data_IF_094232851746
#
_entry.id   IF_094232851746
#
_cell.length_a   1.000
_cell.length_b   1.000
_cell.length_c   1.000
_cell.angle_alpha   90.00
_cell.angle_beta   90.00
_cell.angle_gamma   90.00
#
_symmetry.space_group_name_H-M   'P 1'
#
loop_
_entity.id
_entity.type
_entity.pdbx_description
1 polymer ?
#
# COMPACT_ATOMS: atom_id res chain seq x y z
N UNK A 1 -5.37 -8.26 -3.12
CA UNK A 1 -5.72 -7.21 -2.58
C UNK A 1 -6.38 -6.44 -2.99
N UNK A 2 -7.24 -5.59 -2.14
CA UNK A 2 -9.05 -4.79 -2.75
C UNK A 2 -8.42 -3.88 -2.60
N UNK A 3 -8.43 -2.28 -3.31
CA UNK A 3 -8.38 -1.07 -2.97
C UNK A 3 -9.94 -0.28 -3.67
N UNK A 4 -10.48 0.61 -2.29
CA UNK A 4 -11.93 1.14 -2.81
C UNK A 4 -11.52 2.57 -4.01
N UNK A 5 -11.30 2.56 -5.08
CA UNK A 5 -11.41 3.65 -6.22
C UNK A 5 -12.48 5.03 -6.15
N UNK A 6 -13.41 4.36 -5.91
CA UNK A 6 -14.63 5.57 -5.77
C UNK A 6 -15.98 4.50 -5.00
N UNK A 7 -17.02 5.45 -4.62
CA UNK A 7 -18.36 4.90 -4.72
C UNK A 7 -19.48 6.20 -5.28
N UNK A 8 -20.04 6.03 -6.43
CA UNK A 8 -20.79 7.15 -7.15
C UNK A 8 -21.97 6.25 -8.11
N UNK A 9 -22.91 6.85 -8.25
CA UNK A 9 -23.71 6.99 -9.23
C UNK A 9 -24.59 4.98 -8.77
N UNK A 10 -24.58 4.66 -7.12
CA UNK A 10 -25.31 3.54 -6.88
C UNK A 10 -24.06 2.15 -7.25
N UNK A 11 -22.69 2.43 -7.83
CA UNK A 11 -21.48 1.69 -7.63
C UNK A 11 -20.44 1.61 -6.83
N UNK A 12 -19.95 0.26 -6.35
CA UNK A 12 -18.68 0.59 -5.84
C UNK A 12 -17.60 0.34 -7.01
N UNK A 13 -16.53 1.29 -6.74
CA UNK A 13 -15.19 1.13 -7.92
C UNK A 13 -14.22 0.35 -7.33
N UNK A 14 -13.53 -0.70 -7.74
CA UNK A 14 -12.57 -1.46 -7.36
C UNK A 14 -11.58 -1.71 -8.04
N UNK A 15 -10.43 -2.11 -7.59
CA UNK A 15 -8.76 -2.31 -7.95
C UNK A 15 -8.37 -3.56 -7.06
N UNK A 16 -8.35 -4.39 -7.86
CA UNK A 16 -7.87 -5.75 -7.42
C UNK A 16 -6.60 -5.70 -7.76
N UNK A 17 -5.52 -5.57 -6.88
CA UNK A 17 -4.19 -5.92 -6.77
C UNK A 17 -3.18 -7.47 -6.70
N UNK A 18 -2.69 -7.74 -7.46
CA UNK A 18 -2.36 -9.28 -7.41
C UNK A 18 -0.85 -8.69 -7.69
N UNK A 19 0.43 -9.49 -6.49
CA UNK A 19 1.62 -9.48 -6.46
C UNK A 19 2.14 -11.12 -7.21
N UNK A 20 2.79 -11.27 -8.25
CA UNK A 20 3.03 -12.47 -9.20
C UNK A 20 4.62 -12.46 -9.07
N UNK A 21 5.04 -13.72 -9.57
CA UNK A 21 6.42 -14.14 -10.06
C UNK A 21 6.74 -14.64 -11.44
N UNK A 22 5.28 -15.07 -11.49
CA UNK A 22 4.71 -15.96 -12.79
C UNK A 22 4.63 -15.16 -13.82
N UNK A 23 5.28 -15.35 -15.07
CA UNK A 23 5.63 -14.96 -16.06
C UNK A 23 4.64 -15.06 -17.11
N UNK A 24 3.08 -16.19 -17.18
CA UNK A 24 2.33 -16.12 -17.85
C UNK A 24 1.25 -15.10 -17.59
N UNK A 25 0.02 -15.40 -18.79
CA UNK A 25 -1.19 -14.42 -18.30
C UNK A 25 -1.99 -14.65 -17.00
N UNK A 26 -1.97 -13.38 -16.31
CA UNK A 26 -3.13 -13.82 -15.24
C UNK A 26 -4.52 -14.39 -15.94
N UNK A 27 -5.18 -15.66 -15.39
CA UNK A 27 -6.74 -15.30 -16.10
C UNK A 27 -7.19 -13.77 -14.95
N UNK A 28 -8.12 -13.68 -16.18
CA UNK A 28 -9.08 -12.40 -15.36
C UNK A 28 -9.90 -12.43 -14.57
N UNK A 29 -10.01 -11.62 -13.69
CA UNK A 29 -10.94 -11.36 -12.66
C UNK A 29 -12.63 -11.61 -12.95
N UNK A 30 -13.58 -12.38 -12.26
CA UNK A 30 -14.82 -12.53 -13.32
C UNK A 30 -15.58 -12.09 -12.18
N UNK A 31 -16.58 -11.50 -12.43
CA UNK A 31 -17.95 -11.00 -11.67
C UNK A 31 -19.03 -12.15 -11.77
N UNK A 32 -20.28 -11.83 -10.16
CA UNK A 32 -21.01 -12.87 -10.22
C UNK A 32 -21.84 -12.79 -11.57
N UNK A 33 -22.05 -11.45 -12.26
CA UNK A 33 -22.79 -11.13 -13.65
C UNK A 33 -22.16 -11.64 -14.67
N UNK A 34 -21.01 -12.61 -14.62
CA UNK A 34 -20.19 -12.84 -15.52
C UNK A 34 -19.04 -11.74 -16.27
N UNK A 35 -19.19 -10.57 -15.38
CA UNK A 35 -18.88 -9.42 -16.30
C UNK A 35 -16.95 -9.65 -16.38
N UNK A 36 -15.94 -9.92 -17.24
CA UNK A 36 -14.46 -10.15 -17.30
C UNK A 36 -13.63 -8.83 -17.04
N UNK A 37 -12.99 -9.24 -16.15
CA UNK A 37 -11.96 -8.18 -15.69
C UNK A 37 -10.27 -8.32 -16.41
N UNK A 38 -9.48 -7.93 -17.32
CA UNK A 38 -8.07 -8.35 -17.38
C UNK A 38 -7.42 -8.10 -16.41
N UNK A 39 -6.09 -8.27 -16.18
CA UNK A 39 -5.33 -7.86 -15.26
C UNK A 39 -4.26 -7.09 -16.05
N UNK A 40 -3.92 -5.98 -16.27
CA UNK A 40 -3.23 -5.26 -16.90
C UNK A 40 -1.51 -4.81 -15.51
N UNK A 41 -0.31 -5.08 -16.39
CA UNK A 41 0.64 -5.20 -15.61
C UNK A 41 1.14 -3.28 -15.01
N UNK A 42 1.20 -3.28 -14.29
CA UNK A 42 1.89 -1.84 -13.59
C UNK A 42 3.00 -1.46 -13.55
N UNK A 43 3.64 -2.76 -12.99
CA UNK A 43 5.51 -2.26 -12.90
C UNK A 43 6.05 -3.79 -12.89
N UNK A 44 7.44 -3.95 -13.25
CA UNK A 44 7.96 -5.23 -13.39
C UNK A 44 9.18 -4.73 -12.07
N UNK A 45 9.38 -4.92 -11.14
CA UNK A 45 10.75 -4.81 -10.12
C UNK A 45 11.21 -6.26 -9.17
N UNK A 46 12.46 -6.19 -9.04
CA UNK A 46 12.82 -7.87 -8.41
C UNK A 46 12.68 -9.03 -8.69
N UNK A 47 11.76 -9.13 -10.45
CA UNK A 47 11.70 -10.36 -10.43
C UNK A 47 9.84 -10.39 -10.11
N UNK A 48 9.54 -9.78 -9.71
CA UNK A 48 7.76 -9.45 -9.31
C UNK A 48 6.87 -8.93 -10.26
N UNK A 49 6.12 -9.08 -10.31
CA UNK A 49 5.12 -8.51 -11.48
C UNK A 49 3.60 -7.99 -10.80
N UNK A 50 3.62 -6.41 -10.45
CA UNK A 50 2.76 -6.02 -10.06
C UNK A 50 1.19 -5.69 -11.36
N UNK A 51 -0.15 -6.45 -10.96
CA UNK A 51 -1.18 -7.06 -11.52
C UNK A 51 -2.28 -6.57 -11.25
N UNK A 52 -2.64 -5.44 -11.87
CA UNK A 52 -4.13 -5.12 -11.66
C UNK A 52 -5.28 -5.19 -12.54
N UNK A 53 -6.72 -6.18 -11.88
CA UNK A 53 -7.73 -5.32 -12.19
C UNK A 53 -8.84 -4.27 -11.75
N UNK A 54 -9.05 -3.89 -12.91
CA UNK A 54 -10.40 -2.85 -12.43
C UNK A 54 -11.84 -3.26 -12.67
N UNK A 55 -12.58 -2.86 -11.50
CA UNK A 55 -14.04 -3.78 -11.84
C UNK A 55 -14.79 -2.97 -10.97
N UNK A 56 -16.19 -3.33 -10.95
CA UNK A 56 -17.29 -2.31 -9.82
C UNK A 56 -18.56 -3.70 -9.51
N UNK A 57 -19.16 -2.61 -8.43
CA UNK A 57 -20.39 -4.01 -8.05
C UNK A 57 -21.28 -2.78 -7.69
N UNK A 58 -22.19 -3.78 -7.30
CA UNK A 58 -23.54 -2.59 -6.75
C UNK A 58 -23.70 -2.53 -5.86
N UNK A 59 -23.46 -1.33 -4.90
CA UNK A 59 -23.00 -0.26 -3.87
C UNK A 59 -24.48 -0.97 -2.66
N UNK A 60 -25.06 -1.68 -2.91
CA UNK A 60 -26.10 -2.35 -2.20
C UNK A 60 -26.56 -3.49 -1.73
N UNK A 61 -25.79 -3.96 -2.81
CA UNK A 61 -25.34 -5.65 -3.00
C UNK A 61 -24.44 -6.42 -2.03
N UNK A 62 -24.33 -7.48 -2.22
CA UNK A 62 -23.00 -8.03 -1.87
C UNK A 62 -22.47 -8.21 -2.85
N UNK A 63 -21.05 -8.02 -3.12
CA UNK A 63 -20.59 -7.90 -4.48
C UNK A 63 -19.57 -9.61 -4.47
N UNK A 64 -19.53 -10.01 -5.45
CA UNK A 64 -18.64 -11.71 -5.32
C UNK A 64 -17.88 -11.26 -6.52
N UNK A 65 -16.48 -11.98 -6.37
CA UNK A 65 -15.75 -11.78 -7.58
C UNK A 65 -14.90 -13.12 -7.56
N UNK A 66 -14.41 -13.42 -8.26
CA UNK A 66 -13.42 -14.52 -8.87
C UNK A 66 -11.88 -14.19 -9.24
N UNK A 67 -10.68 -14.98 -8.74
CA UNK A 67 -9.39 -14.70 -9.49
C UNK A 67 -8.61 -15.26 -8.68
N UNK A 68 -8.00 -16.07 -9.59
CA UNK A 68 -6.72 -17.03 -8.84
C UNK A 68 -7.30 -18.46 -8.67
N UNK A 69 -8.40 -19.03 -9.09
CA UNK A 69 -8.93 -19.97 -8.88
C UNK A 69 -9.46 -19.55 -7.43
N UNK A 70 -10.09 -18.85 -6.70
CA UNK A 70 -10.66 -18.19 -5.44
C UNK A 70 -11.62 -17.99 -5.67
N UNK A 71 -12.95 -17.91 -5.36
CA UNK A 71 -14.15 -16.70 -5.38
C UNK A 71 -14.43 -15.96 -4.15
N UNK A 72 -14.51 -14.91 -3.71
CA UNK A 72 -14.19 -13.55 -2.64
C UNK A 72 -15.59 -13.08 -2.56
N UNK A 73 -16.13 -12.97 -1.47
CA UNK A 73 -17.10 -12.18 -1.42
C UNK A 73 -17.12 -11.16 -0.34
N UNK A 74 -17.17 -9.96 -0.74
CA UNK A 74 -17.35 -8.51 0.13
C UNK A 74 -18.77 -8.20 0.89
N UNK A 75 -18.59 -7.50 1.94
CA UNK A 75 -19.84 -7.03 2.28
C UNK A 75 -20.69 -5.95 1.68
N UNK A 76 -21.57 -6.27 1.40
CA UNK A 76 -22.32 -5.03 0.12
C UNK A 76 -22.89 -4.15 1.51
N UNK A 77 -24.15 -3.55 0.75
CA UNK A 77 -24.58 -2.21 1.36
C UNK A 77 -24.31 -1.10 2.29
N UNK A 78 -23.35 -0.74 0.77
CA UNK A 78 -21.98 0.72 1.48
C UNK A 78 -22.97 1.96 1.85
N UNK A 79 -24.15 2.12 1.55
CA UNK A 79 -25.49 3.05 1.49
C UNK A 79 -26.15 3.07 2.92
N UNK A 80 -25.56 1.99 3.78
CA UNK A 80 -26.06 1.64 5.09
C UNK A 80 -25.10 1.86 6.28
N UNK A 81 -25.17 1.21 7.46
CA UNK A 81 -24.27 1.08 8.54
C UNK A 81 -23.04 0.92 8.06
N UNK A 82 -21.90 1.42 7.82
CA UNK A 82 -20.98 0.75 7.65
C UNK A 82 -20.28 0.66 8.96
N UNK A 83 -19.45 -1.08 8.88
CA UNK A 83 -18.34 -1.03 9.88
C UNK A 83 -17.14 -1.24 9.09
N UNK A 84 -15.98 -0.68 9.76
CA UNK A 84 -15.11 0.13 9.76
C UNK A 84 -13.90 -0.78 10.21
N UNK A 85 -12.77 -1.19 9.72
CA UNK A 85 -11.80 -1.55 10.56
C UNK A 85 -10.62 -0.42 10.06
N UNK A 86 -9.74 -0.31 11.23
CA UNK A 86 -9.06 0.48 10.98
C UNK A 86 -7.82 -0.22 11.62
N UNK A 87 -5.96 0.16 10.32
CA UNK A 87 -5.36 -0.42 11.01
C UNK A 87 -4.03 0.60 11.07
N UNK A 88 -2.79 1.02 11.96
CA UNK A 88 -1.96 1.66 11.87
C UNK A 88 -0.91 1.08 12.29
N UNK A 89 0.66 1.42 12.22
CA UNK A 89 1.42 1.66 13.40
C UNK A 89 1.74 0.04 13.36
N UNK A 90 2.23 -0.90 12.54
CA UNK A 90 1.83 -2.46 12.45
C UNK A 90 3.04 -3.19 12.10
N UNK A 91 4.32 -2.49 12.70
CA UNK A 91 5.84 -2.73 12.78
C UNK A 91 6.71 -1.84 13.31
N UNK A 92 7.78 -2.45 14.00
CA UNK A 92 8.78 -1.78 14.65
C UNK A 92 9.71 -1.28 13.93
N UNK A 93 10.27 0.08 14.72
CA UNK A 93 11.45 0.99 13.74
C UNK A 93 12.68 0.53 13.68
N UNK A 94 13.04 -0.95 14.02
CA UNK A 94 14.26 -1.55 13.84
C UNK A 94 13.72 -3.32 13.74
N UNK A 95 14.37 -3.90 13.06
CA UNK A 95 14.12 -5.64 13.25
C UNK A 95 12.72 -6.27 13.12
N UNK A 96 11.61 -5.21 12.74
CA UNK A 96 10.70 -5.82 12.44
C UNK A 96 10.22 -7.02 11.55
N UNK A 97 10.76 -7.21 10.45
CA UNK A 97 11.14 -8.48 10.03
C UNK A 97 11.60 -9.28 10.72
N UNK A 98 12.39 -9.22 11.54
CA UNK A 98 12.69 -10.07 12.74
C UNK A 98 12.15 -10.99 13.86
N UNK A 99 11.03 -10.49 13.73
CA UNK A 99 9.94 -10.63 14.86
C UNK A 99 9.43 -11.73 14.94
N UNK A 100 9.16 -12.59 15.52
CA UNK A 100 8.12 -13.65 15.55
C UNK A 100 7.24 -13.64 15.40
N UNK A 101 6.67 -14.08 13.76
CA UNK A 101 5.95 -13.84 12.88
C UNK A 101 4.36 -13.96 13.59
N UNK A 102 3.89 -14.85 14.65
CA UNK A 102 2.92 -15.08 15.16
C UNK A 102 2.14 -13.51 16.29
N UNK A 103 3.29 -13.22 16.94
CA UNK A 103 3.42 -11.64 17.45
C UNK A 103 3.49 -10.92 16.89
N UNK A 104 3.94 -10.44 15.84
CA UNK A 104 4.05 -9.23 14.90
C UNK A 104 2.48 -9.52 14.15
N UNK A 105 2.09 -10.30 13.91
CA UNK A 105 0.70 -10.48 13.00
C UNK A 105 -0.76 -10.81 13.89
N UNK A 106 -0.62 -10.57 14.98
CA UNK A 106 -1.26 -11.32 16.31
C UNK A 106 -3.16 -10.13 15.85
N UNK A 107 -2.55 -9.08 15.62
CA UNK A 107 -3.87 -8.11 15.29
C UNK A 107 -4.46 -8.36 14.28
N UNK A 108 -3.81 -8.99 13.51
CA UNK A 108 -4.34 -8.89 11.69
C UNK A 108 -5.43 -10.16 11.61
N UNK A 109 -4.40 -11.14 12.51
CA UNK A 109 -5.52 -12.27 12.58
C UNK A 109 -6.63 -12.37 13.47
N UNK A 110 -6.65 -11.51 14.65
CA UNK A 110 -8.00 -11.01 15.02
C UNK A 110 -8.55 -10.07 14.23
N UNK A 111 -8.19 -9.44 13.26
CA UNK A 111 -9.20 -8.51 12.41
C UNK A 111 -9.76 -9.62 11.99
N UNK A 112 -8.92 -10.30 11.22
CA UNK A 112 -9.90 -11.51 10.23
C UNK A 112 -10.88 -12.43 11.21
N UNK A 113 -10.54 -12.91 12.24
CA UNK A 113 -11.74 -13.76 13.03
C UNK A 113 -12.83 -12.58 13.24
N UNK A 114 -12.67 -11.28 13.67
CA UNK A 114 -13.85 -10.12 13.65
C UNK A 114 -14.59 -10.22 12.66
N UNK A 115 -13.79 -10.26 11.24
CA UNK A 115 -14.31 -10.09 10.24
C UNK A 115 -15.71 -11.43 9.69
N UNK A 116 -15.17 -11.96 9.92
CA UNK A 116 -15.55 -13.74 9.69
C UNK A 116 -17.01 -13.60 10.59
N UNK A 117 -16.71 -12.86 11.84
CA UNK A 117 -18.21 -12.53 12.64
C UNK A 117 -19.46 -11.68 12.33
N UNK A 118 -18.33 -10.42 11.79
CA UNK A 118 -19.11 -9.45 11.52
C UNK A 118 -18.11 -8.57 10.16
N UNK A 119 -18.76 -8.92 9.36
CA UNK A 119 -18.20 -8.66 7.52
C UNK A 119 -17.71 -6.92 8.42
N UNK A 120 -16.80 -6.53 7.68
CA UNK A 120 -16.26 -5.17 7.37
C UNK A 120 -16.31 -4.67 5.78
N UNK A 121 -17.03 -3.41 5.81
CA UNK A 121 -17.30 -2.68 4.89
C UNK A 121 -15.55 -2.27 4.04
N UNK A 122 -14.62 -1.75 4.63
CA UNK A 122 -13.96 -1.22 4.53
C UNK A 122 -12.78 -1.42 5.85
N UNK A 123 -11.63 -1.21 4.90
CA UNK A 123 -10.11 -1.11 5.85
C UNK A 123 -9.22 0.02 5.74
N UNK A 124 -9.63 0.61 7.01
CA UNK A 124 -8.68 1.89 6.83
C UNK A 124 -7.60 2.05 7.26
N UNK A 125 -6.26 1.80 6.20
CA UNK A 125 -4.76 2.26 7.00
C UNK A 125 -4.96 3.46 7.32
N UNK A 126 -3.93 4.25 8.80
CA UNK A 126 -3.70 4.76 9.11
C UNK A 126 -2.75 5.59 9.18
N UNK A 127 -1.55 4.76 8.09
CA UNK A 127 -0.37 5.02 7.98
C UNK A 127 1.02 4.13 8.83
N UNK A 128 1.97 4.08 8.48
CA UNK A 128 3.07 2.86 9.36
C UNK A 128 2.85 1.46 9.43
N UNK A 129 2.82 1.30 7.78
CA UNK A 129 2.15 0.48 7.06
C UNK A 129 3.40 -0.88 7.52
N UNK A 130 4.64 -0.15 7.01
CA UNK A 130 5.39 -1.37 6.39
C UNK A 130 7.33 -0.97 7.24
N UNK A 131 7.52 0.02 7.95
CA UNK A 131 8.37 0.67 8.47
C UNK A 131 9.27 0.77 7.45
N UNK A 132 10.05 1.39 7.24
CA UNK A 132 10.77 1.84 5.79
C UNK A 132 11.96 2.68 6.04
N UNK A 133 12.46 2.57 7.10
CA UNK A 133 12.97 3.27 7.65
C UNK A 133 14.30 3.12 6.92
N UNK A 134 15.13 1.74 7.07
CA UNK A 134 15.92 1.11 6.91
C UNK A 134 15.83 1.14 5.42
N UNK A 135 15.14 1.85 4.44
CA UNK A 135 15.25 1.90 2.70
C UNK A 135 16.15 3.24 2.11
N UNK A 136 16.47 3.52 3.41
CA UNK A 136 17.50 5.23 3.19
C UNK A 136 18.73 4.72 3.92
N UNK A 137 19.30 3.32 4.44
CA UNK A 137 20.75 3.24 4.18
C UNK A 137 21.21 2.22 2.95
N UNK A 138 22.39 2.06 3.19
CA UNK A 138 23.22 1.16 2.08
C UNK A 138 23.70 2.22 0.60
N UNK A 139 23.05 3.45 0.77
CA UNK A 139 23.68 3.89 -0.43
C UNK A 139 24.41 5.73 -0.09
N UNK A 140 25.43 6.13 -0.63
CA UNK A 140 26.03 7.09 -0.41
C UNK A 140 25.59 8.60 -0.08
N UNK A 141 24.60 8.93 -0.50
CA UNK A 141 23.54 9.80 -0.70
C UNK A 141 22.63 10.42 0.60
N UNK A 142 22.62 9.01 0.96
CA UNK A 142 20.89 8.86 1.71
C UNK A 142 21.59 8.04 3.03
N UNK A 143 22.88 7.37 3.39
CA UNK A 143 23.60 6.81 4.36
C UNK A 143 23.28 7.55 6.12
N UNK A 144 23.79 8.96 5.65
CA UNK A 144 24.06 9.47 6.86
C UNK A 144 22.38 10.65 6.87
N UNK A 145 21.62 10.49 6.21
CA UNK A 145 20.29 11.41 6.22
C UNK A 145 19.43 11.33 7.14
N UNK A 146 18.64 11.97 7.52
CA UNK A 146 19.07 13.59 7.33
C UNK A 146 19.93 14.24 7.90
N UNK A 147 21.32 13.37 8.48
CA UNK A 147 21.81 14.67 9.60
C UNK A 147 23.20 15.21 8.75
N UNK A 148 23.33 14.60 7.75
CA UNK A 148 24.42 15.09 6.56
C UNK A 148 23.52 15.32 5.41
N UNK A 149 24.14 16.21 4.90
CA UNK A 149 23.98 16.48 3.61
C UNK A 149 24.71 16.84 2.34
N UNK A 150 25.27 15.89 1.71
CA UNK A 150 25.73 16.03 0.25
C UNK A 150 25.82 18.07 -0.01
N UNK A 151 26.75 18.06 -1.00
CA UNK A 151 26.50 19.84 -1.19
C UNK A 151 25.97 19.54 -2.31
N UNK A 152 26.48 18.71 -3.25
CA UNK A 152 26.05 18.97 -4.84
C UNK A 152 26.02 17.79 -5.38
N UNK A 153 25.02 16.42 -5.01
CA UNK A 153 24.86 15.15 -5.60
C UNK A 153 24.91 15.46 -6.97
N UNK A 154 25.46 14.43 -7.64
CA UNK A 154 25.42 14.27 -9.03
C UNK A 154 24.35 13.34 -9.52
N UNK A 155 23.71 14.66 -10.91
CA UNK A 155 22.15 13.96 -11.61
C UNK A 155 22.64 12.27 -11.55
N UNK A 156 23.24 11.54 -11.83
CA UNK A 156 23.78 10.12 -12.21
C UNK A 156 23.73 9.17 -10.33
N UNK A 157 24.10 10.50 -9.40
CA UNK A 157 23.90 9.61 -7.94
C UNK A 157 22.70 9.63 -7.78
N UNK A 158 22.11 10.58 -8.11
CA UNK A 158 20.14 10.55 -7.56
C UNK A 158 19.83 9.39 -8.61
N UNK A 159 19.61 9.55 -9.58
CA UNK A 159 19.39 8.12 -10.60
C UNK A 159 19.74 7.30 -10.01
N UNK A 160 20.70 6.73 -9.54
CA UNK A 160 21.35 5.51 -8.68
C UNK A 160 20.25 5.38 -7.51
N UNK A 161 20.48 6.27 -6.39
CA UNK A 161 19.29 6.38 -5.26
C UNK A 161 18.11 5.93 -5.21
N UNK A 162 17.77 6.64 -6.45
CA UNK A 162 16.43 6.56 -6.97
C UNK A 162 16.10 4.87 -7.22
N UNK A 163 16.93 4.29 -7.98
CA UNK A 163 16.67 2.85 -8.01
C UNK A 163 17.16 2.03 -6.66
N UNK A 164 18.10 2.20 -5.92
CA UNK A 164 18.24 1.86 -5.00
C UNK A 164 16.83 2.12 -3.69
N UNK A 165 16.44 3.28 -3.43
CA UNK A 165 15.16 3.38 -2.87
C UNK A 165 14.17 2.37 -3.40
N UNK A 166 13.57 2.67 -4.85
CA UNK A 166 12.69 1.79 -5.12
C UNK A 166 12.68 0.48 -5.34
N UNK A 167 13.92 -0.27 -5.05
CA UNK A 167 13.92 -1.47 -4.82
C UNK A 167 13.86 -2.08 -3.52
N UNK A 168 14.78 -1.17 -2.48
CA UNK A 168 14.82 -1.44 -1.13
C UNK A 168 12.67 -1.07 -0.32
N UNK A 169 12.45 -0.09 -1.00
CA UNK A 169 10.92 -0.31 -0.71
C UNK A 169 10.20 -1.17 -1.33
N UNK A 170 10.63 -1.45 -2.47
CA UNK A 170 9.43 -2.56 -3.28
C UNK A 170 9.45 -4.08 -2.60
N UNK A 171 11.02 -4.45 -2.01
CA UNK A 171 11.34 -5.43 -1.22
C UNK A 171 10.73 -5.35 0.03
N UNK A 172 10.50 -4.52 0.71
CA UNK A 172 9.81 -4.21 2.01
C UNK A 172 8.65 -4.34 1.80
N UNK A 173 7.64 -4.24 0.95
CA UNK A 173 6.46 -4.38 0.33
C UNK A 173 6.04 -5.92 0.14
N UNK A 174 7.16 -6.62 -0.34
CA UNK A 174 6.69 -7.69 -0.55
C UNK A 174 7.06 -8.37 0.61
N UNK A 175 7.76 -8.26 2.01
CA UNK A 175 8.28 -9.00 2.39
C UNK A 175 7.15 -8.62 3.30
N UNK A 176 6.20 -7.77 3.50
CA UNK A 176 5.89 -7.25 4.98
C UNK A 176 4.37 -8.49 4.12
N UNK A 177 3.46 -8.40 3.04
CA UNK A 177 3.03 -8.93 2.32
C UNK A 177 3.03 -10.51 2.73
N UNK A 178 4.06 -11.00 2.05
CA UNK A 178 4.75 -12.64 2.29
C UNK A 178 4.34 -13.15 3.88
N UNK A 179 4.77 -11.93 4.80
CA UNK A 179 4.98 -12.05 6.22
C UNK A 179 3.39 -12.56 6.41
N UNK A 180 2.26 -11.63 6.26
CA UNK A 180 1.17 -11.38 6.97
C UNK A 180 0.40 -11.99 6.30
N UNK A 181 -0.04 -13.43 6.40
CA UNK A 181 -1.35 -13.99 5.35
C UNK A 181 -2.69 -13.64 5.89
N UNK A 182 -3.26 -13.60 7.02
CA UNK A 182 -4.24 -13.26 7.50
C UNK A 182 -4.56 -11.72 7.17
N UNK A 183 -3.82 -10.64 7.18
CA UNK A 183 -3.94 -9.58 6.63
C UNK A 183 -4.41 -9.59 4.84
N UNK A 184 -3.21 -10.85 4.15
CA UNK A 184 -3.74 -10.14 2.71
C UNK A 184 -5.26 -11.30 2.46
N UNK A 185 -5.57 -12.18 3.53
CA UNK A 185 -6.87 -12.56 3.43
C UNK A 185 -7.89 -12.04 3.55
N UNK A 186 -7.66 -10.95 4.47
CA UNK A 186 -8.73 -9.53 5.05
C UNK A 186 -8.67 -8.46 3.59
N UNK A 187 -7.67 -8.56 3.10
CA UNK A 187 -7.85 -7.35 2.05
C UNK A 187 -7.60 -7.81 0.78
N UNK A 188 -8.08 -9.61 0.52
CA UNK A 188 -8.64 -9.48 -0.65
C UNK A 188 -10.64 -9.98 -0.12
N UNK A 189 -11.19 -9.29 0.55
CA UNK A 189 -12.70 -9.36 1.15
C UNK A 189 -13.16 -8.08 1.95
N UNK A 190 -12.02 -6.96 2.02
CA UNK A 190 -12.21 -5.91 2.61
C UNK A 190 -11.86 -4.78 1.95
N UNK A 191 -12.12 -4.28 0.81
CA UNK A 191 -11.62 -3.11 0.25
C UNK A 191 -11.01 -1.64 1.32
N UNK A 192 -9.39 -1.89 0.80
CA UNK A 192 -8.79 -0.94 1.56
C UNK A 192 -8.62 0.47 0.84
N UNK A 193 -8.38 1.32 2.27
CA UNK A 193 -7.95 3.09 1.88
C UNK A 193 -7.30 3.26 2.64
N UNK A 194 -6.33 3.74 1.76
CA UNK A 194 -4.64 3.52 2.49
C UNK A 194 -4.64 5.01 2.66
N UNK A 195 -3.73 5.56 3.75
CA UNK A 195 -2.87 6.63 3.99
C UNK A 195 -1.62 6.45 4.54
N UNK A 196 -0.02 7.13 4.22
CA UNK A 196 0.68 7.08 4.64
C UNK A 196 1.28 8.21 5.73
N UNK A 197 2.13 7.55 6.55
CA UNK A 197 2.95 8.25 7.51
C UNK A 197 4.06 8.40 7.58
N UNK A 198 5.07 8.29 8.52
CA UNK A 198 6.18 9.28 8.36
C UNK A 198 7.28 7.84 8.21
N UNK A 199 7.21 6.96 9.05
CA UNK A 199 7.48 5.71 9.08
C UNK A 199 7.40 4.77 7.39
N UNK A 200 6.26 4.98 6.41
CA UNK A 200 6.39 4.99 5.12
C UNK A 200 6.90 5.32 4.19
N UNK A 201 8.25 6.28 4.78
CA UNK A 201 9.21 7.00 3.96
C UNK A 201 10.46 7.15 4.74
N UNK A 202 10.37 7.62 5.52
CA UNK A 202 11.24 7.77 6.93
C UNK A 202 10.94 8.36 8.10
N UNK A 203 11.34 8.02 9.57
CA UNK A 203 11.02 8.70 11.06
C UNK A 203 11.18 10.08 10.79
N UNK A 204 10.51 10.49 11.36
CA UNK A 204 10.74 12.46 11.41
C UNK A 204 9.47 12.89 10.40
N UNK A 205 9.78 11.98 9.22
CA UNK A 205 9.39 12.84 7.89
C UNK A 205 8.04 13.68 7.99
N UNK A 206 8.30 14.99 7.97
CA UNK A 206 7.40 16.25 7.93
C UNK A 206 7.26 17.11 9.45
N UNK A 207 8.25 16.38 10.11
CA UNK A 207 8.98 17.46 11.25
C UNK A 207 10.13 17.40 11.02
N UNK A 208 11.19 16.94 10.10
CA UNK A 208 12.88 16.89 9.56
C UNK A 208 12.39 18.61 9.14
N UNK A 209 13.78 19.41 9.32
CA UNK A 209 14.05 20.69 8.66
C UNK A 209 13.80 20.72 7.38
N UNK A 210 13.17 21.93 6.68
CA UNK A 210 12.87 22.36 5.29
C UNK A 210 14.26 21.93 4.48
N UNK A 211 15.66 22.24 4.88
CA UNK A 211 16.70 22.21 4.34
C UNK A 211 17.13 20.78 3.69
N UNK A 212 16.30 19.49 4.94
CA UNK A 212 16.44 18.17 4.63
C UNK A 212 15.36 17.81 3.87
N UNK A 213 14.26 18.24 3.87
CA UNK A 213 13.03 17.28 2.76
C UNK A 213 13.11 18.31 1.59
N UNK A 214 13.24 19.14 1.60
CA UNK A 214 13.29 20.31 0.25
C UNK A 214 14.72 19.91 -0.28
N UNK A 215 15.84 18.82 0.13
CA UNK A 215 17.38 18.63 -0.76
C UNK A 215 16.49 18.38 -2.18
N UNK A 216 17.35 17.68 -2.29
CA UNK A 216 17.66 16.74 -3.73
C UNK A 216 17.62 15.25 -3.33
N UNK A 217 18.10 15.25 -2.35
CA UNK A 217 18.04 13.67 -1.52
C UNK A 217 16.31 13.36 -1.12
N UNK A 218 15.83 14.37 -0.35
CA UNK A 218 14.70 14.30 0.22
C UNK A 218 13.46 14.31 -0.58
N UNK A 219 13.38 15.25 -1.78
CA UNK A 219 13.07 15.29 -2.90
C UNK A 219 12.87 13.74 -3.33
N UNK A 220 13.92 13.01 -3.68
CA UNK A 220 14.22 12.05 -4.46
C UNK A 220 13.45 10.95 -3.46
N UNK A 221 13.46 10.95 -2.18
CA UNK A 221 12.84 9.84 -1.69
C UNK A 221 10.64 9.89 -1.15
N UNK A 222 10.68 11.37 -1.45
CA UNK A 222 9.02 11.93 -1.61
C UNK A 222 9.09 11.30 -2.90
N UNK A 223 9.57 11.15 -3.94
CA UNK A 223 9.43 10.72 -4.92
C UNK A 223 8.77 9.27 -5.24
N UNK A 224 9.58 8.74 -4.83
CA UNK A 224 9.21 7.05 -4.58
C UNK A 224 6.94 6.98 -4.05
N UNK A 225 6.92 7.79 -3.77
CA UNK A 225 5.32 7.75 -3.95
C UNK A 225 4.83 8.54 -4.22
N UNK A 226 5.05 9.04 -5.21
CA UNK A 226 4.25 9.50 -6.31
C UNK A 226 3.92 8.37 -7.75
N UNK A 227 4.68 7.78 -7.57
CA UNK A 227 4.05 6.27 -8.37
C UNK A 227 3.91 5.15 -7.47
N UNK A 228 2.64 4.98 -7.15
CA UNK A 228 2.43 3.88 -6.41
C UNK A 228 2.27 2.63 -7.07
N UNK A 229 2.80 1.36 -5.94
CA UNK A 229 2.58 0.06 -6.66
C UNK A 229 1.68 -0.25 -4.85
N UNK A 230 1.72 0.28 -4.06
CA UNK A 230 1.02 0.34 -2.57
C UNK A 230 0.26 1.31 -1.82
N UNK A 231 0.61 2.91 -2.77
CA UNK A 231 -0.69 3.72 -2.62
C UNK A 231 -1.41 3.90 -3.75
N UNK A 232 -2.45 2.79 -4.03
CA UNK A 232 -3.06 2.83 -4.74
C UNK A 232 -4.38 3.98 -4.81
N UNK A 233 -4.48 4.51 -4.48
CA UNK A 233 -5.56 5.54 -4.02
C UNK A 233 -5.60 6.98 -4.07
N UNK A 234 -5.19 7.37 -4.99
CA UNK A 234 -4.96 8.88 -5.50
C UNK A 234 -5.46 8.97 -7.14
N UNK A 235 -6.39 8.89 -7.57
CA UNK A 235 -7.17 9.73 -8.64
C UNK A 235 -7.88 10.78 -8.17
N UNK A 236 -7.89 10.91 -6.84
CA UNK A 236 -8.64 12.36 -6.89
C UNK A 236 -7.90 13.14 -6.10
N UNK A 237 -6.70 13.40 -5.55
CA UNK A 237 -5.56 14.23 -4.88
C UNK A 237 -4.30 14.93 -6.13
N UNK A 238 -4.42 14.87 -6.90
CA UNK A 238 -3.72 15.77 -8.26
C UNK A 238 -3.28 17.09 -8.35
N UNK A 239 -4.56 17.47 -7.62
CA UNK A 239 -5.09 19.23 -7.35
C UNK A 239 -4.56 19.79 -6.23
N UNK A 240 -4.61 19.04 -5.02
CA UNK A 240 -3.71 19.30 -3.68
C UNK A 240 -2.89 19.02 -2.95
N UNK A 241 -2.00 18.42 -3.74
CA UNK A 241 -0.68 18.04 -3.27
C UNK A 241 0.46 19.52 -2.93
N UNK A 242 0.01 20.44 -2.81
CA UNK A 242 0.42 21.92 -2.54
C UNK A 242 0.76 21.58 -0.89
N UNK A 243 -0.09 21.05 -0.06
CA UNK A 243 -0.47 20.98 1.43
C UNK A 243 -1.14 19.42 1.48
N UNK A 244 -0.21 18.49 2.02
CA UNK A 244 -0.49 17.24 2.97
C UNK A 244 -0.38 17.84 4.11
N UNK A 245 -2.06 16.89 4.12
CA UNK A 245 -2.43 16.47 5.85
C UNK A 245 -1.38 15.68 6.52
N UNK A 246 -0.45 16.23 6.80
CA UNK A 246 0.47 14.64 7.96
C UNK A 246 -0.03 15.18 9.15
N UNK A 247 -0.02 14.16 9.56
CA UNK A 247 -1.01 14.15 11.42
C UNK A 247 0.75 14.01 12.13
N UNK A 248 0.70 14.93 12.21
CA UNK A 248 1.99 15.41 13.70
C UNK A 248 2.09 14.88 14.75
N UNK A 249 2.90 13.30 14.82
CA UNK A 249 2.76 13.16 16.74
C UNK A 249 3.31 14.24 17.45
N UNK A 250 2.46 14.71 18.56
CA UNK A 250 2.27 15.65 19.30
C UNK A 250 3.42 15.85 20.69
#
# INVERSE_FOLDING_TARGET
MLFLDDIRDGQVWLSALVLTRDDGDLAPLICDDGAVHPFRELACEAGWRVMRARFRGEARSTIRYSALGTTYELAGAFGGNLNIAFASCNGEEHGDLDRDPEERNVMWARLLREHKVRPFHLLLHGGDQIYADEVTQGHPLSEDWPDHLPKDPSREGLEDLRAHLRRGFFERYVSFFLGCPDMLALAATVPSLCQWDDHDICDGWGSLRRSRTYSPIGQTLLMWRVRPLFCFNMPVWTGICRGGFMIRKG
#
